data_IF_704720758898
#
_entry.id   IF_704720758898
#
_cell.length_a   1.000
_cell.length_b   1.000
_cell.length_c   1.000
_cell.angle_alpha   90.00
_cell.angle_beta   90.00
_cell.angle_gamma   90.00
#
_symmetry.space_group_name_H-M   'P 1'
#
loop_
_entity.id
_entity.type
_entity.pdbx_description
1 polymer ?
#
# COMPACT_ATOMS: atom_id res chain seq x y z
N UNK A 1 -5.33 22.61 -2.73
CA UNK A 1 -4.63 22.58 -3.68
C UNK A 1 -3.51 22.03 -2.84
N UNK A 2 -2.99 21.29 -3.91
CA UNK A 2 -1.44 20.20 -3.37
C UNK A 2 -0.63 21.51 -3.76
N UNK A 3 0.06 22.11 -2.75
CA UNK A 3 1.16 23.04 -3.03
C UNK A 3 2.70 22.37 -3.43
N UNK A 4 2.80 21.32 -3.25
CA UNK A 4 3.78 20.94 -3.39
C UNK A 4 3.82 19.21 -4.10
N UNK A 5 4.01 18.80 -5.37
CA UNK A 5 3.45 17.24 -5.72
C UNK A 5 4.26 16.19 -5.60
N UNK A 6 5.80 17.10 -5.20
CA UNK A 6 6.80 15.95 -4.87
C UNK A 6 6.72 15.39 -3.48
N UNK A 7 6.62 16.67 -2.86
CA UNK A 7 6.58 16.21 -0.92
C UNK A 7 5.08 15.76 -0.80
N UNK A 8 4.05 16.11 -1.52
CA UNK A 8 2.92 14.78 -1.64
C UNK A 8 2.93 13.21 -1.92
N UNK A 9 4.33 12.94 -3.17
CA UNK A 9 4.39 11.94 -3.56
C UNK A 9 5.49 10.98 -2.47
N UNK A 10 6.10 11.65 -1.55
CA UNK A 10 7.08 11.88 -0.46
C UNK A 10 6.15 11.14 1.18
N UNK A 11 5.27 11.72 0.49
CA UNK A 11 4.58 11.31 2.10
C UNK A 11 3.15 10.94 1.73
N UNK A 12 3.11 9.93 0.44
CA UNK A 12 2.11 9.23 0.64
C UNK A 12 2.26 7.83 1.68
N UNK A 13 0.83 7.58 1.90
CA UNK A 13 1.03 6.54 3.09
C UNK A 13 1.28 5.10 2.25
N UNK A 14 2.05 4.47 3.21
CA UNK A 14 2.59 2.66 2.65
C UNK A 14 0.58 1.84 2.50
N UNK A 15 0.64 1.36 1.61
CA UNK A 15 -0.57 0.91 1.00
C UNK A 15 -0.99 0.25 2.17
N UNK A 16 -2.30 -0.42 2.67
CA UNK A 16 -3.20 -0.90 3.51
C UNK A 16 -3.84 -2.18 2.63
N UNK A 17 -3.94 -3.21 3.62
CA UNK A 17 -4.54 -4.32 3.29
C UNK A 17 -5.61 -4.28 3.56
N UNK A 18 -7.24 -4.25 2.82
CA UNK A 18 -8.61 -4.31 2.38
C UNK A 18 -9.01 -4.64 3.63
N UNK A 19 -8.23 -5.95 4.68
CA UNK A 19 -9.07 -7.03 5.44
C UNK A 19 -8.61 -6.64 6.46
N UNK A 20 -7.06 -6.74 7.34
CA UNK A 20 -6.84 -7.11 7.76
C UNK A 20 -5.98 -5.09 8.62
N UNK A 21 -5.87 -3.85 7.69
CA UNK A 21 -5.69 -2.97 7.55
C UNK A 21 -4.12 -3.08 8.13
N UNK A 22 -2.76 -3.71 8.03
CA UNK A 22 -1.63 -3.99 8.14
C UNK A 22 -1.35 -3.11 6.98
N UNK A 23 -0.01 -2.99 6.85
CA UNK A 23 1.16 -2.63 5.48
C UNK A 23 1.08 -3.27 4.81
N UNK A 24 0.82 -3.57 3.48
CA UNK A 24 1.29 -4.39 2.51
C UNK A 24 2.93 -4.10 1.66
N UNK A 25 3.68 -5.43 2.23
CA UNK A 25 4.95 -4.81 1.81
C UNK A 25 4.94 -5.15 0.42
N UNK A 26 5.11 -4.20 -0.55
CA UNK A 26 4.93 -4.46 -1.80
C UNK A 26 5.93 -4.16 -2.44
N UNK A 27 6.31 -5.63 -3.10
CA UNK A 27 7.45 -5.96 -4.50
C UNK A 27 6.97 -6.56 -5.49
N UNK A 28 6.81 -5.30 -6.68
CA UNK A 28 6.70 -5.00 -7.79
C UNK A 28 4.63 -4.88 -8.28
N UNK A 29 4.15 -5.51 -7.20
CA UNK A 29 2.62 -5.82 -7.74
C UNK A 29 1.61 -5.05 -7.08
N UNK A 30 1.66 -3.48 -7.76
CA UNK A 30 0.46 -2.48 -7.65
C UNK A 30 -0.95 -2.35 -7.71
N UNK A 31 -1.25 -3.57 -7.96
CA UNK A 31 -3.03 -4.05 -7.88
C UNK A 31 -3.50 -5.05 -6.89
N UNK A 32 -2.40 -5.50 -6.02
CA UNK A 32 -3.02 -6.81 -4.99
C UNK A 32 -3.39 -5.76 -3.77
N UNK A 33 -4.83 -5.91 -3.50
CA UNK A 33 -5.63 -5.29 -2.56
C UNK A 33 -5.66 -5.72 -0.86
N UNK A 34 -5.21 -6.90 -1.29
CA UNK A 34 -5.07 -8.09 0.63
C UNK A 34 -3.11 -8.07 0.46
N UNK A 35 -2.82 -8.29 1.76
CA UNK A 35 -1.50 -8.83 2.13
C UNK A 35 -1.50 -10.03 1.88
N UNK A 36 -0.30 -11.23 1.84
CA UNK A 36 0.35 -12.15 1.52
C UNK A 36 -0.27 -13.04 2.55
N UNK A 37 -0.21 -12.40 3.60
CA UNK A 37 -1.02 -13.38 5.16
C UNK A 37 -2.93 -13.28 4.98
N UNK A 38 -3.22 -12.73 4.41
CA UNK A 38 -4.76 -12.47 3.70
C UNK A 38 -5.00 -13.53 2.47
N UNK A 39 -3.93 -13.71 1.95
CA UNK A 39 -3.98 -14.00 0.86
C UNK A 39 -4.14 -15.53 0.73
N UNK A 40 -3.66 -16.35 1.92
CA UNK A 40 -3.21 -17.75 2.46
C UNK A 40 -2.13 -17.93 1.11
N UNK A 41 -1.32 -17.42 0.47
CA UNK A 41 -0.26 -17.75 0.09
C UNK A 41 1.30 -18.44 1.12
N UNK A 42 1.06 -19.63 0.96
CA UNK A 42 1.76 -20.29 1.95
C UNK A 42 3.20 -20.20 1.71
#
# INVERSE_FOLDING_TARGET
MLENIVEFFRNLPAKQCSECGSSIDEQHECYGTKCDKCLDLN
#
